data_IF_475047408150
#
_entry.id   IF_475047408150
#
_cell.length_a   1.000
_cell.length_b   1.000
_cell.length_c   1.000
_cell.angle_alpha   90.00
_cell.angle_beta   90.00
_cell.angle_gamma   90.00
#
_symmetry.space_group_name_H-M   'P 1'
#
loop_
_entity.id
_entity.type
_entity.pdbx_description
1 polymer ?
#
# COMPACT_ATOMS: atom_id res chain seq x y z
N UNK A 1 -4.65 19.76 -11.18
CA UNK A 1 -3.48 20.44 -9.95
C UNK A 1 -2.63 19.98 -10.39
N UNK A 2 -1.11 20.02 -10.04
CA UNK A 2 -0.18 19.41 -9.81
C UNK A 2 -0.34 19.51 -8.31
N UNK A 3 -0.03 17.98 -7.85
CA UNK A 3 1.03 18.06 -6.70
C UNK A 3 1.97 18.90 -6.01
N UNK A 4 2.92 19.21 -6.75
CA UNK A 4 4.14 19.86 -6.65
C UNK A 4 4.34 21.16 -7.53
N UNK A 5 5.03 22.17 -7.66
CA UNK A 5 5.42 22.59 -8.80
C UNK A 5 6.64 22.71 -9.38
N UNK A 6 7.35 21.47 -8.83
CA UNK A 6 8.67 20.90 -9.23
C UNK A 6 8.73 19.82 -8.92
N UNK A 7 10.20 19.05 -9.00
CA UNK A 7 10.36 17.52 -8.48
C UNK A 7 9.75 16.29 -9.08
N UNK A 8 8.99 16.46 -10.08
CA UNK A 8 8.10 15.26 -10.30
C UNK A 8 6.84 15.19 -10.12
N UNK A 9 6.12 16.19 -9.78
CA UNK A 9 4.88 16.13 -8.92
C UNK A 9 3.72 15.19 -9.74
N UNK A 10 2.28 14.90 -9.47
CA UNK A 10 1.76 13.61 -10.13
C UNK A 10 0.41 15.00 -10.20
N UNK A 11 -0.36 14.65 -10.89
CA UNK A 11 -1.73 14.81 -11.20
C UNK A 11 -2.92 14.20 -11.56
N UNK A 12 -3.81 14.24 -11.02
CA UNK A 12 -5.58 13.37 -11.26
C UNK A 12 -5.71 13.69 -12.53
N UNK A 13 -5.91 13.24 -13.67
CA UNK A 13 -6.96 13.35 -15.07
C UNK A 13 -7.95 12.90 -14.82
N UNK A 14 -8.90 13.41 -15.78
CA UNK A 14 -10.12 12.40 -16.46
C UNK A 14 -10.00 11.67 -17.43
N UNK A 15 -10.06 10.22 -17.55
CA UNK A 15 -10.04 9.47 -18.36
C UNK A 15 -11.54 9.10 -18.91
N UNK A 16 -12.11 9.62 -19.75
CA UNK A 16 -13.52 9.36 -20.10
C UNK A 16 -13.36 7.84 -21.33
N UNK A 17 -14.45 7.47 -21.51
CA UNK A 17 -14.48 6.17 -22.04
C UNK A 17 -15.12 6.80 -23.50
N UNK A 18 -14.82 6.05 -24.76
CA UNK A 18 -14.97 6.77 -26.31
C UNK A 18 -15.04 6.20 -27.15
N UNK A 19 -15.94 6.10 -28.00
CA UNK A 19 -16.36 5.05 -28.62
C UNK A 19 -16.27 6.12 -30.08
N UNK A 20 -15.90 5.67 -31.58
CA UNK A 20 -15.52 6.16 -32.65
C UNK A 20 -16.98 6.36 -33.12
N UNK A 21 -17.45 7.59 -33.94
CA UNK A 21 -18.55 7.41 -34.41
C UNK A 21 -18.95 7.66 -35.56
N UNK A 22 -17.21 8.21 -35.83
CA UNK A 22 -17.68 8.33 -37.50
C UNK A 22 -15.89 8.61 -37.56
N UNK A 23 -15.12 9.26 -39.31
CA UNK A 23 -13.69 9.40 -39.28
C UNK A 23 -13.68 10.34 -38.39
N UNK A 24 -12.35 9.97 -37.66
CA UNK A 24 -11.97 11.07 -36.61
C UNK A 24 -12.81 11.32 -35.59
N UNK A 25 -14.05 11.15 -35.58
CA UNK A 25 -15.24 11.59 -34.44
C UNK A 25 -15.08 10.78 -33.38
N UNK A 26 -15.75 11.21 -32.22
CA UNK A 26 -15.41 10.21 -30.78
C UNK A 26 -16.25 10.98 -30.11
N UNK A 27 -17.39 10.12 -29.48
CA UNK A 27 -18.35 10.34 -28.76
C UNK A 27 -18.16 9.47 -27.19
N UNK A 28 -18.32 10.51 -26.18
CA UNK A 28 -18.40 9.87 -25.07
C UNK A 28 -19.15 8.82 -24.46
N UNK A 29 -19.06 7.86 -23.89
CA UNK A 29 -19.96 6.48 -23.41
C UNK A 29 -19.36 6.33 -22.00
N UNK A 30 -20.73 5.49 -20.99
CA UNK A 30 -20.28 5.10 -20.48
C UNK A 30 -19.00 3.85 -20.21
N UNK A 31 -18.75 3.63 -18.87
CA UNK A 31 -17.27 3.37 -18.73
C UNK A 31 -17.22 2.03 -18.79
N UNK A 32 -18.25 1.04 -19.24
CA UNK A 32 -18.74 -0.08 -18.88
C UNK A 32 -18.60 -0.95 -20.33
N UNK A 33 -18.25 0.13 -21.31
CA UNK A 33 -18.23 -0.46 -22.86
C UNK A 33 -16.69 -0.13 -23.21
N UNK A 34 -16.05 0.21 -22.18
CA UNK A 34 -14.81 -0.05 -22.68
C UNK A 34 -14.05 -1.00 -21.87
N UNK A 35 -12.73 -1.85 -22.17
CA UNK A 35 -12.22 -2.31 -21.69
C UNK A 35 -11.33 -2.08 -20.27
N UNK A 36 -11.56 -2.14 -19.12
CA UNK A 36 -10.94 -2.09 -17.96
C UNK A 36 -9.49 -2.62 -17.74
N UNK A 37 -8.92 -3.05 -18.34
CA UNK A 37 -7.51 -3.82 -18.48
C UNK A 37 -6.98 -2.99 -19.22
N UNK A 38 -6.98 -2.04 -20.52
CA UNK A 38 -6.46 -1.35 -21.07
C UNK A 38 -6.72 -0.01 -20.97
N UNK A 39 -7.45 0.25 -19.16
CA UNK A 39 -7.81 2.05 -19.09
C UNK A 39 -6.41 2.47 -18.77
N UNK A 40 -5.87 3.87 -19.43
CA UNK A 40 -5.48 4.01 -18.89
C UNK A 40 -5.13 4.67 -18.01
N UNK A 41 -3.94 5.10 -17.32
CA UNK A 41 -4.02 5.64 -15.73
C UNK A 41 -4.27 7.29 -15.38
N UNK A 42 -5.26 6.99 -14.45
CA UNK A 42 -5.86 8.76 -13.97
C UNK A 42 -5.00 9.34 -13.40
N UNK A 43 -3.88 8.85 -13.47
CA UNK A 43 -2.94 9.67 -12.40
C UNK A 43 -1.39 9.68 -13.92
N UNK A 44 -1.29 11.10 -13.80
CA UNK A 44 -0.02 11.48 -14.50
C UNK A 44 1.10 12.41 -14.19
N UNK A 45 2.53 11.99 -14.41
CA UNK A 45 3.66 12.85 -14.20
C UNK A 45 3.09 14.64 -14.79
N UNK A 46 3.58 15.10 -13.63
CA UNK A 46 3.31 16.73 -14.07
C UNK A 46 5.16 17.39 -13.58
N UNK A 47 5.31 18.52 -13.77
CA UNK A 47 6.39 19.78 -13.52
C UNK A 47 7.32 18.98 -12.91
N UNK A 48 7.70 18.27 -14.02
CA UNK A 48 9.16 17.26 -14.46
C UNK A 48 10.49 18.28 -14.30
N UNK A 49 10.39 19.13 -13.81
CA UNK A 49 11.56 20.31 -13.87
C UNK A 49 12.07 20.30 -11.95
N UNK A 50 13.30 20.57 -12.24
CA UNK A 50 14.50 20.44 -10.50
C UNK A 50 13.70 21.97 -9.81
N UNK A 51 13.89 21.35 -8.69
CA UNK A 51 13.55 22.59 -7.61
C UNK A 51 13.73 24.03 -7.32
N UNK A 52 15.68 23.39 -7.37
CA UNK A 52 16.54 24.05 -7.34
C UNK A 52 16.98 23.99 -5.81
N UNK A 53 18.08 24.46 -5.65
CA UNK A 53 18.25 24.33 -4.11
C UNK A 53 17.88 24.80 -2.78
N UNK A 54 17.28 24.37 -2.34
CA UNK A 54 16.78 24.93 -0.64
C UNK A 54 17.30 23.76 0.38
N UNK A 55 16.94 24.79 1.35
CA UNK A 55 17.08 24.08 2.80
C UNK A 55 16.24 23.14 3.31
N UNK A 56 16.62 21.63 2.85
CA UNK A 56 15.40 20.74 3.79
C UNK A 56 16.10 20.56 5.51
N UNK A 57 14.96 20.31 6.06
CA UNK A 57 14.95 20.28 7.47
C UNK A 57 14.13 19.10 7.93
N UNK A 58 14.60 18.45 8.76
CA UNK A 58 14.37 17.14 9.59
C UNK A 58 13.74 17.61 11.04
N UNK A 59 12.80 16.19 11.44
CA UNK A 59 12.07 16.67 12.15
C UNK A 59 13.04 16.65 13.58
N UNK A 60 12.50 17.43 14.96
CA UNK A 60 13.27 17.91 15.74
C UNK A 60 13.49 15.87 16.73
N UNK A 61 14.94 16.12 17.16
CA UNK A 61 14.87 15.32 18.37
C UNK A 61 13.81 15.82 19.20
N UNK A 62 14.23 14.20 20.23
CA UNK A 62 13.60 14.54 21.79
C UNK A 62 13.95 16.23 22.39
N UNK A 63 13.91 16.19 23.00
CA UNK A 63 14.36 17.14 24.31
C UNK A 63 15.32 16.67 25.63
N UNK A 64 16.33 17.00 25.09
CA UNK A 64 17.51 16.50 26.08
C UNK A 64 17.88 17.51 26.99
N UNK A 65 18.33 17.07 28.32
CA UNK A 65 19.16 18.50 29.26
C UNK A 65 20.65 18.41 28.56
N UNK A 66 20.54 19.52 28.56
CA UNK A 66 22.41 19.73 28.57
C UNK A 66 22.78 21.32 29.15
N UNK A 67 23.60 21.09 30.05
CA UNK A 67 23.48 22.25 30.69
C UNK A 67 22.95 23.00 31.54
N UNK A 68 21.91 22.29 31.94
CA UNK A 68 20.37 22.87 32.79
C UNK A 68 19.89 23.27 32.08
N UNK A 69 19.57 23.44 30.84
CA UNK A 69 18.72 23.64 29.10
C UNK A 69 17.86 22.83 28.67
N UNK A 70 16.83 22.28 28.43
CA UNK A 70 15.85 21.23 27.86
C UNK A 70 16.50 22.11 26.32
N UNK A 71 17.17 21.54 25.51
CA UNK A 71 17.40 21.45 23.84
C UNK A 71 16.93 20.61 22.99
N UNK A 72 16.37 20.74 22.10
CA UNK A 72 16.10 19.60 21.01
C UNK A 72 16.50 20.35 19.42
N UNK A 73 17.13 19.54 19.04
CA UNK A 73 18.24 19.30 17.84
C UNK A 73 17.51 18.43 16.71
N UNK A 74 17.47 19.45 15.48
CA UNK A 74 17.38 18.79 14.02
C UNK A 74 18.24 19.00 13.11
N UNK A 75 18.72 18.19 12.15
CA UNK A 75 19.61 18.46 10.77
C UNK A 75 18.80 19.25 9.71
N UNK A 76 19.60 20.07 9.37
CA UNK A 76 19.40 20.90 8.47
C UNK A 76 20.08 20.59 7.03
N UNK A 77 19.91 20.59 5.90
CA UNK A 77 20.81 19.74 4.76
C UNK A 77 20.31 20.92 3.77
N UNK A 78 21.51 21.26 2.64
CA UNK A 78 21.43 21.66 1.55
C UNK A 78 20.80 20.98 0.31
N UNK A 79 19.84 20.63 -0.22
CA UNK A 79 19.48 19.46 -0.94
C UNK A 79 18.21 20.18 -2.19
N UNK A 80 18.75 19.76 -3.18
CA UNK A 80 17.63 19.72 -4.38
C UNK A 80 16.92 18.95 -5.13
N UNK A 81 15.88 18.72 -4.97
CA UNK A 81 15.25 17.98 -5.83
C UNK A 81 15.64 17.97 -7.64
N UNK A 82 15.51 17.03 -8.35
CA UNK A 82 15.82 16.90 -9.75
C UNK A 82 14.44 16.95 -10.48
N UNK A 83 14.15 17.03 -11.56
CA UNK A 83 13.13 17.12 -12.42
C UNK A 83 12.55 15.68 -12.84
N UNK A 84 13.09 14.44 -12.05
CA UNK A 84 12.63 12.76 -12.04
C UNK A 84 12.40 12.48 -10.37
N UNK A 85 12.57 13.56 -9.43
CA UNK A 85 11.93 13.47 -8.03
C UNK A 85 13.22 12.91 -6.95
N UNK A 86 14.17 12.45 -7.75
CA UNK A 86 15.70 12.47 -6.83
C UNK A 86 16.20 13.79 -6.29
N UNK A 87 16.11 13.48 -5.12
CA UNK A 87 16.64 14.25 -4.04
C UNK A 87 18.15 14.32 -3.75
N UNK A 88 18.64 15.42 -3.80
CA UNK A 88 20.38 15.60 -3.93
C UNK A 88 20.95 16.30 -2.99
N UNK A 89 22.26 16.39 -2.46
CA UNK A 89 22.44 17.26 -1.63
C UNK A 89 23.46 17.93 -2.26
N UNK A 90 23.16 19.46 -2.14
CA UNK A 90 23.56 20.52 -2.78
C UNK A 90 24.65 21.34 -2.01
N UNK A 91 25.53 22.26 -2.45
CA UNK A 91 26.69 23.17 -2.08
C UNK A 91 25.86 24.34 -1.24
N UNK A 92 25.99 23.82 0.11
CA UNK A 92 25.75 25.31 0.70
C UNK A 92 25.11 26.62 0.48
N UNK A 93 26.36 26.79 -0.41
CA UNK A 93 26.08 28.30 -0.84
C UNK A 93 25.02 27.91 -2.63
N UNK A 94 24.36 27.28 -2.86
CA UNK A 94 23.11 27.23 -3.87
C UNK A 94 22.49 27.70 -3.03
N UNK A 95 21.86 27.30 -1.62
CA UNK A 95 21.02 27.38 -0.96
C UNK A 95 20.79 28.91 -0.24
N UNK A 96 19.94 29.93 -0.83
CA UNK A 96 19.59 31.18 -0.43
C UNK A 96 18.95 31.23 1.14
N UNK A 97 19.32 32.10 2.13
CA UNK A 97 18.92 32.38 3.08
C UNK A 97 19.97 31.38 4.56
N UNK A 98 21.17 31.77 4.36
CA UNK A 98 22.18 31.75 5.47
C UNK A 98 22.14 32.04 6.80
N UNK A 99 21.39 33.14 7.01
CA UNK A 99 21.15 34.08 8.54
C UNK A 99 20.44 33.35 9.67
N UNK A 100 19.38 32.54 9.00
CA UNK A 100 18.73 31.76 9.95
C UNK A 100 18.46 30.30 9.90
N UNK A 101 19.59 29.59 9.19
CA UNK A 101 19.26 28.10 8.90
C UNK A 101 20.01 27.41 10.52
N UNK A 102 21.36 28.07 11.05
CA UNK A 102 22.03 27.41 12.21
C UNK A 102 21.31 27.76 13.97
N UNK A 103 20.18 28.62 13.38
CA UNK A 103 19.30 29.34 15.06
C UNK A 103 18.15 28.35 14.17
N UNK A 104 17.79 27.90 13.26
CA UNK A 104 16.64 26.56 13.14
C UNK A 104 17.15 25.61 13.11
N UNK A 105 18.45 25.15 13.97
CA UNK A 105 18.61 23.60 14.28
C UNK A 105 18.82 23.46 15.08
N UNK A 106 18.24 23.99 16.22
CA UNK A 106 18.03 23.98 17.91
C UNK A 106 17.24 25.06 18.49
N UNK A 107 16.52 24.22 19.28
CA UNK A 107 15.66 25.31 19.98
C UNK A 107 15.45 24.79 21.46
N UNK A 108 14.90 25.06 22.00
CA UNK A 108 14.78 25.40 23.82
C UNK A 108 13.15 24.38 23.78
N UNK A 109 13.03 23.54 24.46
CA UNK A 109 12.13 23.04 24.87
C UNK A 109 11.27 23.64 26.59
N UNK A 110 10.17 23.57 26.74
CA UNK A 110 9.34 24.23 27.86
C UNK A 110 9.44 22.88 28.16
N UNK A 111 9.26 22.51 29.51
CA UNK A 111 8.65 21.30 30.30
C UNK A 111 6.90 21.84 30.40
N UNK A 112 6.08 21.36 29.97
CA UNK A 112 4.86 21.20 29.84
C UNK A 112 4.59 20.54 31.06
N UNK A 113 4.31 21.39 32.05
CA UNK A 113 3.71 19.95 32.72
C UNK A 113 2.27 20.87 32.80
N UNK A 114 1.81 19.22 32.42
CA UNK A 114 0.04 18.93 31.40
C UNK A 114 1.01 17.60 30.97
N UNK A 115 1.20 16.90 31.34
CA UNK A 115 0.49 15.45 31.34
C UNK A 115 1.20 14.87 33.43
N UNK A 116 -0.28 14.40 33.75
CA UNK A 116 -0.41 13.23 35.02
C UNK A 116 1.14 12.63 35.91
N UNK A 117 1.97 12.92 36.54
CA UNK A 117 2.67 11.70 36.87
C UNK A 117 3.60 11.08 36.88
N UNK A 118 4.86 11.00 37.27
CA UNK A 118 5.68 9.84 36.97
C UNK A 118 5.05 8.75 37.70
N UNK A 119 4.79 7.73 36.31
CA UNK A 119 4.53 6.49 36.55
C UNK A 119 5.77 5.83 36.11
N UNK A 120 6.63 5.39 37.04
CA UNK A 120 7.85 4.13 37.03
C UNK A 120 7.65 3.93 35.54
N UNK A 121 9.08 3.89 35.38
CA UNK A 121 9.39 2.56 34.08
C UNK A 121 9.86 1.51 34.63
N UNK A 122 8.12 1.05 33.58
CA UNK A 122 8.28 -0.25 33.17
C UNK A 122 9.16 -0.49 32.12
N UNK A 123 10.02 -1.91 32.05
CA UNK A 123 10.66 -1.47 30.87
C UNK A 123 10.22 -1.99 29.62
N UNK A 124 10.87 -2.29 28.14
CA UNK A 124 10.24 -2.23 26.95
C UNK A 124 9.33 -3.08 26.46
N UNK A 125 7.83 -2.53 26.69
CA UNK A 125 6.91 -3.36 26.23
C UNK A 125 7.24 -3.53 24.43
N UNK A 126 7.86 -4.45 24.02
CA UNK A 126 8.32 -4.85 22.73
C UNK A 126 6.72 -5.10 22.54
N UNK A 127 6.11 -4.62 22.03
CA UNK A 127 4.98 -4.69 21.02
C UNK A 127 5.05 -5.51 20.07
N UNK A 128 5.46 -6.90 20.09
CA UNK A 128 5.54 -8.07 19.80
C UNK A 128 4.13 -8.55 19.56
N UNK A 129 3.76 -8.68 17.85
CA UNK A 129 3.15 -9.52 16.62
C UNK A 129 1.77 -9.24 17.01
N UNK A 130 0.97 -8.39 15.36
CA UNK A 130 -0.59 -8.84 15.44
C UNK A 130 -0.94 -10.03 15.34
N UNK A 131 -1.29 -10.47 16.89
CA UNK A 131 -2.05 -11.73 17.02
C UNK A 131 -2.99 -11.08 17.65
N UNK A 132 -4.58 -11.82 16.92
CA UNK A 132 -5.63 -11.76 16.57
C UNK A 132 -5.54 -11.97 18.39
N UNK A 133 -5.94 -11.87 19.52
CA UNK A 133 -6.59 -12.28 20.79
C UNK A 133 -7.91 -12.93 20.73
N UNK A 134 -8.07 -13.91 19.62
CA UNK A 134 -9.47 -14.98 20.02
C UNK A 134 -9.30 -14.91 20.91
N UNK A 135 -10.39 -15.39 21.96
CA UNK A 135 -11.15 -16.06 23.08
C UNK A 135 -10.63 -17.88 22.66
N UNK A 136 -9.69 -18.51 23.42
CA UNK A 136 -9.68 -19.88 22.97
C UNK A 136 -11.04 -20.34 22.97
N UNK A 137 -12.07 -20.23 23.08
CA UNK A 137 -13.28 -20.99 23.24
C UNK A 137 -13.99 -20.46 21.21
N UNK A 138 -12.94 -19.08 20.91
CA UNK A 138 -13.41 -19.31 18.97
C UNK A 138 -12.46 -19.73 18.44
N UNK A 139 -11.13 -19.95 18.79
CA UNK A 139 -10.14 -21.09 18.08
C UNK A 139 -10.34 -22.57 17.91
N UNK A 140 -11.08 -22.61 19.36
CA UNK A 140 -11.70 -24.20 18.92
C UNK A 140 -12.90 -24.18 18.17
N UNK A 141 -13.98 -23.21 18.19
CA UNK A 141 -15.07 -23.23 17.51
C UNK A 141 -14.91 -23.30 15.95
N UNK A 142 -13.38 -22.52 15.55
CA UNK A 142 -13.14 -22.15 14.32
C UNK A 142 -12.74 -24.09 13.91
N UNK A 143 -11.40 -24.20 14.50
CA UNK A 143 -11.10 -25.43 14.42
C UNK A 143 -12.38 -26.81 14.15
N UNK A 144 -13.41 -26.69 14.99
CA UNK A 144 -14.52 -27.99 14.76
C UNK A 144 -15.23 -27.41 13.62
N UNK A 145 -15.03 -26.58 13.16
CA UNK A 145 -15.95 -26.19 11.86
C UNK A 145 -15.36 -26.65 10.60
N UNK A 146 -14.10 -26.42 10.79
CA UNK A 146 -12.84 -27.48 9.91
C UNK A 146 -13.20 -27.97 9.22
N UNK A 147 -12.82 -29.08 11.09
CA UNK A 147 -12.96 -30.52 10.78
C UNK A 147 -14.47 -31.01 10.34
N UNK A 148 -15.49 -30.35 10.61
CA UNK A 148 -17.25 -30.84 10.44
C UNK A 148 -17.50 -30.45 8.71
N UNK A 149 -16.39 -29.31 8.11
CA UNK A 149 -15.96 -29.11 6.72
C UNK A 149 -15.54 -29.91 5.96
N UNK A 150 -14.19 -30.86 6.43
CA UNK A 150 -13.23 -31.18 5.71
C UNK A 150 -14.28 -32.92 5.81
N UNK A 151 -14.65 -32.95 7.04
CA UNK A 151 -15.41 -34.56 7.14
C UNK A 151 -16.72 -34.38 5.93
N UNK A 152 -17.05 -33.37 6.05
CA UNK A 152 -18.45 -33.66 4.60
C UNK A 152 -17.59 -33.78 3.54
N UNK A 153 -16.46 -32.87 3.10
CA UNK A 153 -15.62 -32.86 2.01
C UNK A 153 -15.42 -34.25 1.29
N UNK A 154 -14.78 -34.96 2.62
CA UNK A 154 -14.43 -36.53 2.40
C UNK A 154 -15.43 -37.41 2.27
N UNK A 155 -16.78 -37.19 3.01
CA UNK A 155 -17.54 -37.86 2.62
C UNK A 155 -18.46 -37.45 1.32
N UNK A 156 -18.26 -36.50 0.94
CA UNK A 156 -18.51 -36.24 -0.38
C UNK A 156 -17.43 -36.44 -1.63
N UNK A 157 -16.36 -36.78 -1.64
CA UNK A 157 -15.23 -37.27 -2.32
C UNK A 157 -15.36 -38.72 -2.48
N UNK A 158 -15.70 -39.17 -1.07
CA UNK A 158 -14.88 -40.61 -0.89
C UNK A 158 -16.75 -41.89 -1.68
N UNK A 159 -17.66 -40.94 -1.51
CA UNK A 159 -19.25 -41.27 -2.29
C UNK A 159 -19.81 -41.89 -1.49
N UNK A 160 -19.76 -41.77 -0.09
CA UNK A 160 -20.76 -42.61 1.08
C UNK A 160 -22.11 -41.92 1.18
N UNK A 161 -22.60 -41.10 0.34
CA UNK A 161 -24.19 -40.58 0.29
C UNK A 161 -24.09 -41.41 -1.53
N UNK A 162 -23.50 -42.18 -2.08
CA UNK A 162 -23.59 -42.51 -3.52
C UNK A 162 -24.07 -44.17 -3.37
N UNK A 163 -24.06 -44.38 -2.08
CA UNK A 163 -24.19 -46.29 -1.90
C UNK A 163 -25.98 -46.89 -0.93
N UNK A 164 -26.61 -45.47 -1.34
CA UNK A 164 -27.89 -45.97 -0.82
C UNK A 164 -29.52 -45.78 -1.81
N UNK A 165 -28.93 -45.60 -2.89
CA UNK A 165 -30.21 -45.70 -3.87
C UNK A 165 -29.27 -46.28 -5.79
N UNK A 166 -29.12 -47.66 -5.49
CA UNK A 166 -29.48 -48.41 -7.05
C UNK A 166 -29.92 -50.16 -6.46
N UNK A 167 -30.61 -50.27 -6.42
CA UNK A 167 -31.66 -52.01 -6.40
C UNK A 167 -31.99 -51.88 -7.95
N UNK A 168 -31.71 -52.38 -8.49
CA UNK A 168 -32.20 -52.83 -10.26
C UNK A 168 -31.03 -52.50 -11.40
N UNK A 169 -31.02 -53.93 -12.02
CA UNK A 169 -30.37 -53.70 -13.03
C UNK A 169 -29.20 -53.12 -13.87
N UNK A 170 -28.12 -54.71 -13.74
CA UNK A 170 -27.57 -54.70 -15.00
C UNK A 170 -27.41 -54.03 -16.46
N UNK A 171 -26.57 -53.98 -17.42
CA UNK A 171 -25.77 -54.13 -18.45
C UNK A 171 -25.18 -53.67 -19.32
N UNK A 172 -24.52 -53.95 -19.96
CA UNK A 172 -23.51 -53.97 -20.97
C UNK A 172 -22.23 -52.86 -21.43
N UNK A 173 -21.40 -53.76 -21.42
CA UNK A 173 -19.92 -52.83 -22.43
C UNK A 173 -19.76 -51.90 -23.20
N UNK A 174 -18.76 -51.52 -23.59
CA UNK A 174 -18.66 -50.58 -24.65
C UNK A 174 -17.48 -49.79 -24.31
N UNK A 175 -15.98 -50.41 -24.79
CA UNK A 175 -14.65 -49.39 -24.96
C UNK A 175 -14.86 -48.38 -25.96
N UNK A 176 -14.02 -47.29 -25.43
CA UNK A 176 -12.81 -46.89 -26.24
C UNK A 176 -12.39 -45.76 -25.92
N UNK A 177 -11.24 -45.37 -25.57
CA UNK A 177 -10.55 -44.09 -25.40
C UNK A 177 -9.33 -44.28 -26.59
N UNK A 178 -9.97 -42.72 -26.97
CA UNK A 178 -8.47 -42.77 -28.09
C UNK A 178 -8.17 -41.16 -28.41
N UNK A 179 -6.97 -40.91 -28.18
CA UNK A 179 -6.39 -39.67 -28.41
C UNK A 179 -6.04 -39.56 -29.93
N UNK A 180 -5.97 -37.98 -29.94
CA UNK A 180 -4.99 -37.75 -31.05
C UNK A 180 -5.88 -37.01 -32.41
N UNK A 181 -5.68 -36.62 -33.36
CA UNK A 181 -4.52 -35.55 -33.85
C UNK A 181 -4.98 -34.63 -34.03
N UNK A 182 -4.66 -33.17 -34.94
CA UNK A 182 -5.12 -31.74 -35.62
C UNK A 182 -5.27 -31.97 -36.81
N UNK A 183 -6.07 -31.86 -38.10
CA UNK A 183 -5.73 -31.36 -39.33
C UNK A 183 -5.57 -30.01 -40.03
N UNK A 184 -5.25 -29.21 -40.09
CA UNK A 184 -4.98 -28.08 -40.80
C UNK A 184 -6.76 -27.86 -42.26
N UNK A 185 -7.43 -27.17 -41.95
CA UNK A 185 -7.82 -26.34 -43.69
C UNK A 185 -8.00 -25.16 -43.77
#
# INVERSE_FOLDING_TARGET
MCSHRCGNGNRTRRVPCVQQVAQFTYSEVESRHCNASIRPHRSEPCNQIACGAAWAVDHWSECVLVNGSLIATRTVRCQNILGNGTVINADPKECTEVDNIILKSVKNCTFTTTSTSPTTAKGPDVETSIGIWLPITVVASIIAAFLIFLFIFILYRTGYLACHYKRGKASFEGLKLEHAESVEA
#
